data_IF_313328338284
#
_entry.id   IF_313328338284
#
_cell.length_a   1.000
_cell.length_b   1.000
_cell.length_c   1.000
_cell.angle_alpha   90.00
_cell.angle_beta   90.00
_cell.angle_gamma   90.00
#
_symmetry.space_group_name_H-M   'P 1'
#
loop_
_entity.id
_entity.type
_entity.pdbx_description
1 polymer ?
#
# COMPACT_ATOMS: atom_id res chain seq x y z
N UNK A 1 -9.84 -27.33 -11.88
CA UNK A 1 -9.47 -26.42 -12.85
C UNK A 1 -11.08 -25.31 -13.26
N UNK A 2 -11.55 -24.81 -12.00
CA UNK A 2 -12.26 -23.85 -12.04
C UNK A 2 -12.28 -22.45 -11.06
N UNK A 3 -11.13 -22.20 -10.65
CA UNK A 3 -11.05 -20.53 -9.92
C UNK A 3 -10.32 -19.79 -11.20
N UNK A 4 -10.16 -19.49 -11.90
CA UNK A 4 -9.79 -18.77 -12.88
C UNK A 4 -10.75 -18.31 -13.84
N UNK A 5 -11.93 -18.52 -13.86
CA UNK A 5 -13.10 -18.11 -14.84
C UNK A 5 -14.31 -17.37 -13.82
N UNK A 6 -14.30 -16.23 -13.96
CA UNK A 6 -15.65 -15.33 -13.97
C UNK A 6 -15.15 -13.75 -13.47
N UNK A 7 -14.25 -13.08 -13.74
CA UNK A 7 -14.24 -11.68 -13.39
C UNK A 7 -13.82 -11.00 -14.61
N UNK A 8 -15.03 -10.44 -15.24
CA UNK A 8 -14.63 -9.75 -16.32
C UNK A 8 -13.39 -8.05 -15.78
N UNK A 9 -13.05 -8.22 -15.22
CA UNK A 9 -12.42 -6.85 -13.82
C UNK A 9 -10.82 -6.97 -14.58
N UNK A 10 -10.38 -5.60 -14.41
CA UNK A 10 -8.57 -5.61 -14.91
C UNK A 10 -7.75 -5.95 -14.14
N UNK A 11 -6.96 -6.97 -13.92
CA UNK A 11 -5.73 -7.96 -13.42
C UNK A 11 -5.43 -7.22 -12.09
N UNK A 12 -5.15 -5.70 -12.42
CA UNK A 12 -4.87 -4.85 -11.10
C UNK A 12 -5.54 -4.64 -10.34
N UNK A 13 -7.25 -5.43 -9.95
CA UNK A 13 -8.26 -5.39 -9.09
C UNK A 13 -8.31 -6.90 -8.26
N UNK A 14 -6.99 -7.42 -8.92
CA UNK A 14 -7.15 -9.27 -8.68
C UNK A 14 -6.76 -9.61 -7.47
N UNK A 15 -7.25 -10.53 -6.30
CA UNK A 15 -6.94 -10.77 -5.11
C UNK A 15 -5.25 -10.50 -5.46
N UNK A 16 -4.61 -11.60 -6.26
CA UNK A 16 -3.54 -11.64 -6.26
C UNK A 16 -2.41 -10.90 -6.57
N UNK A 17 -2.85 -9.74 -7.27
CA UNK A 17 -2.12 -8.44 -7.48
C UNK A 17 -1.89 -7.88 -6.11
N UNK A 18 -3.19 -7.42 -5.29
CA UNK A 18 -3.42 -7.12 -4.12
C UNK A 18 -2.59 -7.91 -2.72
N UNK A 19 -2.70 -8.97 -3.25
CA UNK A 19 -1.73 -9.84 -2.49
C UNK A 19 -0.15 -9.08 -2.13
N UNK A 20 0.53 -8.95 -2.80
CA UNK A 20 1.61 -8.50 -2.86
C UNK A 20 1.63 -7.15 -2.33
N UNK A 21 0.99 -6.42 -2.87
CA UNK A 21 0.65 -5.03 -2.59
C UNK A 21 0.55 -4.23 -0.78
N UNK A 22 -0.31 -5.68 -0.68
CA UNK A 22 -0.94 -5.21 0.74
C UNK A 22 0.30 -6.04 1.80
N UNK A 23 1.09 -6.80 1.49
CA UNK A 23 1.96 -7.37 2.23
C UNK A 23 3.17 -6.10 2.30
N UNK A 24 3.56 -5.37 0.74
CA UNK A 24 4.37 -4.71 0.74
C UNK A 24 4.02 -3.42 1.82
N UNK A 25 2.86 -3.01 1.73
CA UNK A 25 2.58 -1.94 2.59
C UNK A 25 3.16 -2.02 4.02
N UNK A 26 2.43 -3.14 4.46
CA UNK A 26 2.64 -3.92 6.15
C UNK A 26 4.28 -3.69 6.08
N UNK A 27 5.20 -4.15 5.35
CA UNK A 27 6.15 -4.45 5.59
C UNK A 27 6.63 -3.00 5.37
N UNK A 28 6.23 -1.77 4.49
CA UNK A 28 6.43 -0.70 4.42
C UNK A 28 6.46 0.42 5.92
N UNK A 29 5.50 0.14 6.27
CA UNK A 29 5.36 0.43 7.79
C UNK A 29 6.32 -0.05 9.16
N UNK A 30 6.30 -1.25 8.88
CA UNK A 30 7.19 -2.02 9.72
C UNK A 30 8.99 -1.57 9.76
N UNK A 31 9.14 -1.37 8.53
CA UNK A 31 10.26 -0.89 8.15
C UNK A 31 10.53 0.55 8.83
N UNK A 32 9.49 1.39 8.42
CA UNK A 32 10.51 3.05 8.68
C UNK A 32 9.65 3.37 10.24
N UNK A 33 8.84 2.33 10.52
CA UNK A 33 8.88 2.12 12.32
C UNK A 33 9.85 1.35 13.27
N UNK A 34 10.45 0.56 12.89
CA UNK A 34 11.40 -0.28 13.27
C UNK A 34 12.94 0.35 13.31
N UNK A 35 13.35 1.07 11.85
CA UNK A 35 14.90 1.49 11.26
C UNK A 35 14.90 2.99 11.00
N UNK A 36 13.63 3.80 11.08
CA UNK A 36 13.50 4.71 10.31
C UNK A 36 13.17 5.99 11.26
N UNK A 37 13.57 5.69 13.09
CA UNK A 37 12.76 6.60 13.15
C UNK A 37 12.15 6.70 14.35
N UNK A 38 10.92 5.71 14.06
CA UNK A 38 9.89 5.40 14.87
C UNK A 38 8.71 5.97 14.02
N UNK A 39 8.79 6.55 12.40
CA UNK A 39 7.50 6.92 11.82
C UNK A 39 7.07 6.32 11.43
N UNK A 40 5.55 6.39 11.07
CA UNK A 40 4.63 5.03 9.71
C UNK A 40 4.71 5.94 8.84
N UNK A 41 5.10 4.96 7.97
CA UNK A 41 4.60 5.34 6.56
C UNK A 41 3.40 5.55 5.75
N UNK A 42 2.13 4.46 6.49
CA UNK A 42 0.81 4.97 5.82
C UNK A 42 -0.06 5.11 7.14
N UNK A 43 0.31 4.97 8.18
CA UNK A 43 -0.40 5.23 9.43
C UNK A 43 -0.37 6.24 9.89
N UNK A 44 -0.73 7.52 8.81
CA UNK A 44 -0.90 8.93 9.22
C UNK A 44 -1.58 9.27 10.21
N UNK A 45 -2.42 9.09 10.62
CA UNK A 45 -3.42 9.31 12.04
C UNK A 45 -2.11 9.25 13.32
N UNK A 46 -1.50 8.46 13.39
CA UNK A 46 0.10 8.23 14.35
C UNK A 46 0.61 9.40 14.28
N UNK A 47 1.57 9.70 13.21
CA UNK A 47 2.05 10.74 12.35
C UNK A 47 1.40 12.00 13.23
N UNK A 48 -0.05 12.52 13.06
CA UNK A 48 -0.73 13.90 13.17
C UNK A 48 -0.62 13.73 14.85
N UNK A 49 -0.93 12.66 15.62
CA UNK A 49 -1.36 12.46 16.93
C UNK A 49 -0.08 13.29 17.54
N UNK A 50 1.40 12.48 17.39
CA UNK A 50 2.89 12.49 17.61
C UNK A 50 3.03 13.79 17.13
N UNK A 51 2.58 14.61 15.97
CA UNK A 51 2.57 15.94 15.10
C UNK A 51 2.62 17.01 15.79
N UNK A 52 1.50 16.46 16.67
CA UNK A 52 0.74 17.48 17.65
C UNK A 52 1.15 17.58 19.26
N UNK A 53 1.40 16.28 19.47
CA UNK A 53 2.22 16.27 20.69
C UNK A 53 3.67 17.23 20.87
N UNK A 54 4.57 17.09 19.88
CA UNK A 54 5.58 17.68 20.04
C UNK A 54 5.65 19.38 19.82
N UNK A 55 4.76 19.68 19.40
CA UNK A 55 3.94 21.08 18.65
C UNK A 55 3.84 21.49 20.02
N UNK A 56 2.59 21.23 20.87
CA UNK A 56 2.90 21.42 22.32
C UNK A 56 3.43 21.78 22.66
N UNK A 57 4.44 20.75 23.14
CA UNK A 57 5.61 20.61 23.85
C UNK A 57 6.74 21.28 23.45
N UNK A 58 6.39 22.26 22.67
CA UNK A 58 7.74 22.90 21.92
C UNK A 58 8.53 22.23 21.20
N UNK A 59 8.92 21.28 20.81
CA UNK A 59 9.89 20.25 20.11
C UNK A 59 9.36 20.46 18.63
N UNK A 60 10.51 21.62 18.30
CA UNK A 60 10.22 21.93 16.89
C UNK A 60 10.55 20.87 15.83
N UNK A 61 12.01 19.84 16.28
CA UNK A 61 12.26 19.52 15.42
C UNK A 61 12.05 18.00 15.59
N UNK A 62 11.51 17.26 16.55
CA UNK A 62 10.80 16.19 16.25
C UNK A 62 8.91 15.98 15.79
N UNK A 63 8.58 17.64 16.46
CA UNK A 63 7.35 17.99 15.12
C UNK A 63 7.32 17.89 13.35
N UNK A 64 8.76 18.15 13.18
CA UNK A 64 9.22 18.30 11.45
C UNK A 64 8.98 16.92 11.29
N UNK A 65 9.39 16.18 12.11
CA UNK A 65 9.75 14.37 11.33
C UNK A 65 8.54 13.67 11.26
N UNK A 66 7.41 13.77 12.03
CA UNK A 66 6.12 13.84 11.88
C UNK A 66 5.29 14.59 10.57
N UNK A 67 5.85 16.00 10.35
CA UNK A 67 5.13 16.92 9.74
C UNK A 67 5.38 16.30 8.39
N UNK A 68 6.85 15.96 7.75
CA UNK A 68 6.94 16.25 6.37
C UNK A 68 6.88 14.55 6.08
N UNK A 69 6.46 13.50 6.72
CA UNK A 69 5.95 12.51 5.89
C UNK A 69 4.44 12.73 5.63
N UNK A 70 3.72 13.24 6.60
CA UNK A 70 2.69 13.71 5.79
C UNK A 70 2.39 14.77 5.09
N UNK A 71 3.06 15.56 4.95
CA UNK A 71 2.85 16.45 3.55
C UNK A 71 3.82 15.43 2.17
N UNK A 72 4.45 14.61 2.48
CA UNK A 72 4.44 13.62 1.39
C UNK A 72 3.58 13.03 1.23
N UNK A 73 2.70 12.29 1.81
CA UNK A 73 1.91 11.40 1.53
C UNK A 73 0.49 12.44 1.19
N UNK A 74 0.38 13.27 1.34
CA UNK A 74 -0.25 14.28 0.17
C UNK A 74 -0.22 14.34 -0.81
N UNK A 75 1.01 14.98 -1.03
CA UNK A 75 2.00 15.08 -2.65
C UNK A 75 1.97 13.99 -3.66
N UNK A 76 1.89 12.34 -2.47
CA UNK A 76 1.65 11.36 -3.68
C UNK A 76 0.01 10.87 -4.08
N UNK A 77 -0.96 11.62 -3.08
CA UNK A 77 -2.20 11.28 -3.42
C UNK A 77 -2.10 11.95 -4.76
N UNK A 78 -1.59 13.46 -4.42
CA UNK A 78 -1.90 13.93 -5.69
C UNK A 78 -1.50 13.86 -7.06
N UNK A 79 -0.40 13.35 -6.94
CA UNK A 79 0.51 13.39 -8.25
C UNK A 79 -0.17 11.86 -8.81
N UNK A 80 -0.44 11.12 -7.81
CA UNK A 80 -1.41 10.01 -8.46
C UNK A 80 -2.26 10.11 -9.31
N UNK A 81 -3.24 11.07 -8.42
CA UNK A 81 -4.37 11.61 -9.19
C UNK A 81 -4.31 12.63 -10.54
N UNK A 82 -3.08 13.42 -10.33
CA UNK A 82 -2.67 13.70 -11.83
C UNK A 82 -2.54 12.62 -12.87
N UNK A 83 -1.69 12.27 -12.26
CA UNK A 83 -0.99 10.93 -13.18
C UNK A 83 -2.27 9.71 -13.63
N UNK A 84 -3.12 9.99 -13.16
CA UNK A 84 -4.39 8.90 -13.37
C UNK A 84 -5.55 10.12 -14.40
N UNK A 85 -5.46 10.90 -14.18
CA UNK A 85 -5.97 11.89 -15.22
C UNK A 85 -5.53 12.25 -16.58
N UNK A 86 -4.27 12.39 -16.64
CA UNK A 86 -3.66 12.65 -17.57
C UNK A 86 -3.84 11.17 -18.33
N UNK A 87 -3.31 9.95 -17.84
CA UNK A 87 -2.96 8.56 -18.78
C UNK A 87 -3.88 7.89 -18.64
N UNK A 88 -5.24 8.22 -17.87
CA UNK A 88 -6.43 7.44 -18.10
C UNK A 88 -7.26 7.39 -19.74
N UNK A 89 -6.78 8.21 -20.66
CA UNK A 89 -7.18 8.41 -21.81
C UNK A 89 -6.24 7.84 -23.42
N UNK A 90 -5.14 6.99 -22.58
CA UNK A 90 -4.28 6.28 -23.64
C UNK A 90 -4.40 5.27 -23.46
N UNK A 91 -4.12 4.65 -24.74
CA UNK A 91 -4.66 3.30 -24.61
C UNK A 91 -3.24 2.53 -24.85
N UNK A 92 -2.45 2.59 -24.58
CA UNK A 92 -0.82 2.03 -24.61
C UNK A 92 0.00 2.34 -23.24
N UNK A 93 -0.57 2.89 -22.47
CA UNK A 93 -0.09 2.73 -20.92
C UNK A 93 -0.61 2.85 -19.75
N UNK A 94 -0.28 1.40 -19.37
CA UNK A 94 -1.31 1.36 -18.13
C UNK A 94 -0.23 1.96 -16.73
N UNK A 95 -1.26 3.07 -16.61
CA UNK A 95 -0.72 4.02 -15.91
C UNK A 95 -0.63 3.73 -14.37
N UNK A 96 -1.13 2.56 -14.30
CA UNK A 96 -1.08 1.24 -12.52
C UNK A 96 0.34 0.60 -12.47
N UNK A 97 0.74 0.12 -14.05
CA UNK A 97 2.37 0.00 -14.02
C UNK A 97 3.12 0.83 -13.99
N UNK A 98 3.28 2.43 -14.21
CA UNK A 98 3.69 3.43 -14.03
C UNK A 98 4.34 3.30 -12.99
N UNK A 99 3.16 3.67 -11.72
CA UNK A 99 3.32 4.00 -10.62
C UNK A 99 3.82 2.70 -9.90
N UNK A 100 3.76 1.89 -10.33
CA UNK A 100 4.53 0.27 -9.30
C UNK A 100 6.23 0.51 -9.48
N UNK A 101 6.15 0.74 -11.11
CA UNK A 101 7.27 0.81 -11.30
C UNK A 101 8.27 1.90 -10.63
N UNK A 102 7.39 3.20 -10.27
CA UNK A 102 8.17 4.49 -9.76
C UNK A 102 8.09 3.92 -8.66
N UNK A 103 7.40 3.59 -7.77
CA UNK A 103 7.48 2.86 -5.99
C UNK A 103 8.80 2.19 -6.23
N UNK A 104 8.69 1.05 -6.93
CA UNK A 104 10.18 0.03 -6.90
C UNK A 104 11.57 1.05 -7.14
N UNK A 105 11.57 1.88 -7.94
CA UNK A 105 12.66 2.87 -8.18
C UNK A 105 13.02 3.35 -6.59
N UNK A 106 12.27 4.51 -6.38
CA UNK A 106 12.22 4.88 -5.23
C UNK A 106 12.35 4.30 -3.94
N UNK A 107 11.91 3.17 -3.83
CA UNK A 107 12.24 2.43 -2.77
C UNK A 107 13.51 2.26 -2.48
N UNK A 108 13.81 1.40 -3.75
CA UNK A 108 15.46 0.46 -4.16
C UNK A 108 16.38 1.88 -3.84
N UNK A 109 16.25 3.20 -3.90
CA UNK A 109 16.97 4.18 -3.43
C UNK A 109 16.86 4.66 -2.03
N UNK A 110 16.27 4.45 -1.40
CA UNK A 110 15.69 4.20 0.00
C UNK A 110 16.74 3.45 0.68
N UNK A 111 16.61 2.33 0.46
CA UNK A 111 17.33 1.22 0.80
C UNK A 111 18.75 1.57 1.12
N UNK A 112 19.77 2.46 -0.28
CA UNK A 112 21.00 3.02 0.09
C UNK A 112 20.98 4.52 0.79
N UNK A 113 20.13 4.78 1.49
CA UNK A 113 19.81 6.26 2.50
C UNK A 113 20.42 5.71 3.40
N UNK A 114 21.66 6.46 4.60
CA UNK A 114 22.18 6.43 5.62
C UNK A 114 21.16 6.66 6.58
N UNK A 115 21.21 6.41 7.57
CA UNK A 115 20.20 6.91 9.44
C UNK A 115 19.74 8.07 9.56
N UNK A 116 21.04 8.62 8.86
CA UNK A 116 20.82 10.57 9.18
C UNK A 116 20.47 11.19 7.76
N UNK A 117 19.34 10.59 7.30
CA UNK A 117 18.71 11.22 6.49
C UNK A 117 17.54 10.00 6.70
N UNK A 118 17.00 9.63 7.66
CA UNK A 118 15.91 8.67 8.21
C UNK A 118 14.75 9.61 8.06
N UNK A 119 14.34 11.21 7.99
CA UNK A 119 13.39 11.69 7.62
C UNK A 119 12.96 12.15 6.00
N UNK A 120 13.91 11.86 5.33
CA UNK A 120 13.69 11.84 3.61
C UNK A 120 13.51 10.71 3.71
N UNK A 121 13.81 9.36 3.88
CA UNK A 121 13.46 8.21 4.00
C UNK A 121 12.07 7.96 4.02
N UNK A 122 11.82 8.43 5.07
CA UNK A 122 10.36 8.43 5.59
C UNK A 122 9.31 8.96 4.64
N UNK A 123 9.78 10.07 4.39
CA UNK A 123 8.84 11.27 3.14
C UNK A 123 8.84 10.58 2.26
N UNK A 124 9.69 9.68 1.25
CA UNK A 124 9.53 9.06 -0.21
C UNK A 124 9.06 7.91 0.44
N UNK A 125 8.79 7.18 1.43
CA UNK A 125 8.20 5.80 1.73
C UNK A 125 6.39 6.11 1.94
N UNK A 126 6.71 7.36 3.05
CA UNK A 126 4.75 8.00 2.75
C UNK A 126 4.36 8.26 1.23
N UNK A 127 5.23 9.13 1.06
CA UNK A 127 4.70 9.44 -0.65
C UNK A 127 4.77 8.02 -1.57
N UNK A 128 5.16 7.34 -1.60
CA UNK A 128 5.19 5.99 -2.50
C UNK A 128 3.93 5.09 -1.96
N UNK A 129 3.99 5.02 -0.36
CA UNK A 129 2.81 4.73 0.20
C UNK A 129 0.99 4.88 -0.46
N UNK A 130 1.51 6.63 -0.51
CA UNK A 130 0.12 7.41 -0.44
C UNK A 130 -0.06 6.98 -2.53
N UNK A 131 1.02 6.98 -3.41
CA UNK A 131 0.35 6.60 -4.97
C UNK A 131 0.34 5.21 -4.97
N UNK A 132 0.40 4.35 -4.15
CA UNK A 132 -0.61 2.93 -4.11
C UNK A 132 -1.21 2.61 -3.56
N UNK A 133 -1.98 3.86 -2.83
CA UNK A 133 -3.48 3.84 -1.68
C UNK A 133 -3.94 4.42 -2.79
N UNK A 134 -3.93 5.67 -3.67
CA UNK A 134 -4.75 6.32 -4.64
C UNK A 134 -4.77 5.24 -5.79
N UNK A 135 -3.84 4.60 -6.23
CA UNK A 135 -3.75 3.68 -7.84
C UNK A 135 -4.32 2.61 -7.37
N UNK A 136 -4.91 1.81 -6.28
CA UNK A 136 -5.41 0.51 -5.88
C UNK A 136 -6.32 0.43 -4.89
N UNK A 137 -7.41 1.03 -5.72
CA UNK A 137 -8.63 1.11 -4.35
C UNK A 137 -9.69 0.27 -4.18
N UNK A 138 -9.17 -0.82 -5.14
CA UNK A 138 -10.32 -1.98 -5.45
C UNK A 138 -9.62 -3.14 -5.45
N UNK A 139 -10.29 -4.18 -4.83
CA UNK A 139 -10.13 -5.59 -4.47
C UNK A 139 -11.68 -6.28 -5.32
N UNK A 140 -11.21 -7.14 -5.99
CA UNK A 140 -12.80 -7.88 -6.48
C UNK A 140 -13.84 -7.30 -6.76
N UNK A 141 -13.96 -6.29 -7.60
CA UNK A 141 -15.25 -4.92 -7.46
C UNK A 141 -15.26 -4.27 -6.10
N UNK A 142 -14.48 -4.60 -4.99
CA UNK A 142 -14.81 -4.50 -3.77
C UNK A 142 -13.97 -2.72 -3.33
N UNK A 143 -14.43 -1.39 -3.04
CA UNK A 143 -13.79 -0.68 -2.69
C UNK A 143 -12.67 -0.87 -1.19
N UNK A 144 -11.22 -0.78 -1.26
CA UNK A 144 -10.49 -1.44 0.06
C UNK A 144 -9.23 -0.15 -0.26
N UNK A 145 -8.60 -0.10 0.82
CA UNK A 145 -7.59 0.43 1.00
C UNK A 145 -6.28 -0.46 1.30
N UNK A 146 -5.22 -0.57 0.32
CA UNK A 146 -4.57 -1.59 0.69
C UNK A 146 -3.21 -1.46 2.43
N UNK A 147 -3.47 -0.36 2.70
CA UNK A 147 -2.52 -0.27 4.02
C UNK A 147 -3.48 0.77 5.27
N UNK A 148 -4.90 1.18 4.67
CA UNK A 148 -5.61 1.42 6.09
C UNK A 148 -6.43 0.23 6.23
N UNK A 149 -6.04 -0.22 7.61
CA UNK A 149 -6.84 -1.19 8.81
C UNK A 149 -7.86 -0.69 9.33
N UNK A 150 -8.27 0.41 9.57
CA UNK A 150 -9.50 0.87 10.34
C UNK A 150 -10.49 0.85 9.46
N UNK A 151 -10.33 1.49 8.04
CA UNK A 151 -11.30 1.18 6.90
C UNK A 151 -11.63 -0.04 6.43
N UNK A 152 -11.09 -0.98 6.32
CA UNK A 152 -11.41 -2.44 6.17
C UNK A 152 -10.97 -3.10 7.34
N UNK A 153 -11.64 -3.03 8.83
CA UNK A 153 -12.27 -3.71 9.61
C UNK A 153 -13.56 -3.38 9.67
N UNK A 154 -13.64 -1.95 9.94
CA UNK A 154 -15.08 -1.09 9.89
C UNK A 154 -16.32 -1.98 8.61
N UNK A 155 -15.73 -1.67 7.21
CA UNK A 155 -16.27 -2.38 6.17
C UNK A 155 -16.51 -4.38 6.41
N UNK A 156 -15.52 -4.95 6.80
CA UNK A 156 -15.51 -6.09 7.13
C UNK A 156 -16.64 -6.62 8.29
N UNK A 157 -16.42 -5.51 9.58
CA UNK A 157 -17.41 -5.87 10.04
C UNK A 157 -18.98 -5.44 9.65
N UNK A 158 -18.99 -4.79 9.11
CA UNK A 158 -20.84 -4.30 8.60
C UNK A 158 -20.79 -5.11 7.86
N UNK A 159 -20.36 -5.96 6.83
CA UNK A 159 -20.58 -6.94 6.53
C UNK A 159 -20.94 -8.47 6.76
N UNK A 160 -20.15 -8.72 8.09
CA UNK A 160 -19.99 -9.50 8.83
C UNK A 160 -21.20 -9.51 9.45
N UNK A 161 -21.61 -8.65 9.91
CA UNK A 161 -23.33 -8.51 10.50
C UNK A 161 -24.21 -8.27 9.49
N UNK A 162 -24.03 -8.00 8.10
CA UNK A 162 -25.23 -8.15 7.39
C UNK A 162 -25.21 -9.78 7.04
N UNK A 163 -24.30 -10.42 6.78
CA UNK A 163 -24.75 -11.62 6.92
C UNK A 163 -24.99 -12.62 7.59
N UNK A 164 -25.00 -12.20 8.82
CA UNK A 164 -26.12 -12.70 9.74
C UNK A 164 -27.16 -12.34 9.52
N UNK A 165 -27.71 -11.72 9.33
CA UNK A 165 -29.27 -11.26 9.10
C UNK A 165 -29.52 -11.67 7.93
N UNK A 166 -28.98 -12.14 6.77
CA UNK A 166 -29.80 -12.23 5.55
C UNK A 166 -28.84 -13.55 5.02
N UNK A 167 -27.83 -14.38 5.49
CA UNK A 167 -27.41 -15.58 5.02
C UNK A 167 -26.99 -15.59 4.27
N UNK A 168 -26.78 -14.28 3.32
CA UNK A 168 -26.26 -14.61 2.24
C UNK A 168 -24.46 -14.93 2.09
N UNK A 169 -24.22 -15.73 0.75
CA UNK A 169 -22.65 -15.67 1.24
C UNK A 169 -21.79 -15.05 0.31
N UNK A 170 -22.27 -14.29 -0.44
CA UNK A 170 -21.53 -13.10 -1.20
C UNK A 170 -21.42 -11.92 -0.31
N UNK A 171 -22.26 -11.58 0.52
CA UNK A 171 -21.82 -10.48 1.60
C UNK A 171 -20.67 -11.39 2.85
N UNK A 172 -20.58 -12.76 2.72
CA UNK A 172 -20.03 -13.21 3.60
C UNK A 172 -18.35 -13.09 3.26
N UNK A 173 -18.22 -13.13 1.59
CA UNK A 173 -17.14 -13.30 1.02
C UNK A 173 -16.33 -12.26 0.75
N UNK A 174 -17.11 -11.15 1.07
CA UNK A 174 -16.59 -9.84 0.97
C UNK A 174 -16.21 -9.65 2.39
N UNK A 175 -16.79 -10.00 3.19
CA UNK A 175 -16.62 -9.87 4.80
C UNK A 175 -15.07 -10.21 4.69
N UNK A 176 -14.99 -11.67 4.53
CA UNK A 176 -13.82 -11.77 4.60
C UNK A 176 -11.91 -11.51 3.71
N UNK A 177 -12.75 -10.72 2.49
CA UNK A 177 -12.13 -10.18 1.71
C UNK A 177 -11.42 -9.10 2.51
N UNK A 178 -12.13 -8.44 3.21
CA UNK A 178 -11.84 -6.94 4.10
C UNK A 178 -10.70 -7.81 5.61
N UNK A 179 -11.11 -8.61 5.73
CA UNK A 179 -10.30 -9.23 6.89
C UNK A 179 -9.00 -10.26 6.38
N UNK A 180 -9.15 -10.30 4.95
CA UNK A 180 -8.04 -10.97 4.72
C UNK A 180 -7.09 -10.00 4.43
N UNK A 181 -7.58 -8.75 3.77
CA UNK A 181 -6.80 -7.45 3.66
C UNK A 181 -5.99 -7.03 5.12
N UNK A 182 -6.55 -6.83 6.14
CA UNK A 182 -6.24 -7.03 7.28
C UNK A 182 -5.24 -7.85 7.55
N UNK A 183 -4.69 -9.03 7.64
CA UNK A 183 -4.50 -9.90 7.97
C UNK A 183 -3.36 -9.96 7.07
N UNK A 184 -3.14 -9.79 5.99
CA UNK A 184 -1.85 -9.52 4.96
C UNK A 184 -1.03 -8.28 5.52
N UNK A 185 -1.96 -7.48 5.46
CA UNK A 185 -1.14 -5.98 6.31
C UNK A 185 -0.23 -6.15 7.66
N UNK A 186 -0.89 -7.15 8.37
CA UNK A 186 -0.22 -7.71 9.57
C UNK A 186 1.03 -8.55 9.66
N UNK A 187 0.08 -9.32 8.64
CA UNK A 187 2.05 -10.39 8.55
C UNK A 187 2.95 -9.93 7.62
N UNK A 188 2.89 -9.16 6.09
CA UNK A 188 3.61 -8.20 6.20
C UNK A 188 4.49 -7.29 6.92
N UNK A 189 3.77 -6.91 8.20
CA UNK A 189 4.24 -5.58 9.04
C UNK A 189 5.09 -6.49 10.24
N UNK A 190 4.86 -8.60 10.29
CA UNK A 190 6.02 -8.85 11.10
C UNK A 190 6.80 -8.90 10.46
N UNK A 191 6.66 -9.68 9.13
CA UNK A 191 7.73 -10.12 8.32
C UNK A 191 8.81 -9.10 8.51
N UNK A 192 8.45 -7.87 7.82
CA UNK A 192 9.12 -6.31 7.85
C UNK A 192 9.81 -6.30 8.83
N UNK A 193 9.04 -6.65 10.57
CA UNK A 193 10.05 -6.03 11.54
C UNK A 193 11.11 -7.10 11.85
N UNK A 194 10.74 -8.48 11.79
CA UNK A 194 11.87 -9.44 11.77
C UNK A 194 13.45 -9.29 10.95
N UNK A 195 12.89 -8.88 9.51
CA UNK A 195 13.09 -8.54 8.99
C UNK A 195 14.21 -7.47 8.90
N UNK A 196 13.78 -6.47 9.82
CA UNK A 196 14.65 -5.11 9.97
C UNK A 196 15.35 -5.39 10.99
N UNK A 197 15.63 -6.53 11.81
CA UNK A 197 16.48 -6.80 13.11
C UNK A 197 17.25 -7.10 12.63
N UNK A 198 17.36 -8.13 11.04
CA UNK A 198 18.44 -8.96 10.29
C UNK A 198 19.58 -7.65 9.17
N UNK A 199 18.45 -7.41 8.99
CA UNK A 199 19.04 -6.18 7.25
C UNK A 199 19.24 -5.28 7.69
N UNK A 200 18.66 -4.38 8.50
CA UNK A 200 18.11 -2.70 9.25
C UNK A 200 17.56 -2.52 7.62
N UNK A 201 18.23 -1.23 7.17
CA UNK A 201 18.05 -0.66 6.31
C UNK A 201 17.55 -1.00 4.68
N UNK A 202 18.32 -2.45 4.45
CA UNK A 202 18.23 -2.90 3.13
C UNK A 202 17.08 -3.89 3.52
N UNK A 203 16.00 -3.96 4.48
CA UNK A 203 15.19 -4.45 4.16
C UNK A 203 13.87 -3.88 3.27
N UNK A 204 13.73 -2.52 2.87
CA UNK A 204 13.07 -2.13 2.08
C UNK A 204 13.23 -2.46 0.90
N UNK A 205 14.34 -3.40 0.31
CA UNK A 205 14.09 -4.17 -0.80
C UNK A 205 13.37 -5.47 -1.07
N UNK A 206 13.01 -5.89 0.10
CA UNK A 206 12.05 -7.05 0.05
C UNK A 206 10.40 -6.51 -0.45
N UNK A 207 10.40 -5.29 -0.04
CA UNK A 207 9.05 -4.23 -0.57
C UNK A 207 9.50 -4.59 -1.85
N UNK A 208 10.19 -3.79 -2.61
CA UNK A 208 10.94 -4.06 -4.57
C UNK A 208 10.42 -5.10 -4.64
N UNK A 209 10.93 -6.50 -4.23
CA UNK A 209 10.66 -7.50 -4.53
C UNK A 209 9.13 -7.72 -4.77
N UNK A 210 8.33 -7.66 -3.73
CA UNK A 210 7.09 -7.99 -3.24
C UNK A 210 6.33 -7.26 -4.92
N UNK A 211 6.70 -5.91 -4.82
CA UNK A 211 6.23 -5.06 -5.86
C UNK A 211 6.39 -5.43 -7.50
N UNK A 212 7.72 -6.27 -7.26
CA UNK A 212 8.09 -6.36 -8.89
C UNK A 212 7.63 -7.58 -9.32
N UNK A 213 7.13 -8.53 -8.36
CA UNK A 213 6.26 -9.58 -8.31
C UNK A 213 5.07 -8.94 -8.69
N UNK A 214 4.26 -8.02 -8.26
CA UNK A 214 3.09 -7.67 -8.30
C UNK A 214 3.07 -6.95 -10.01
N UNK A 215 3.85 -5.91 -10.17
CA UNK A 215 4.10 -5.41 -11.30
C UNK A 215 4.06 -6.54 -12.63
N UNK A 216 4.92 -8.12 -12.33
CA UNK A 216 5.04 -8.30 -13.51
C UNK A 216 3.90 -9.62 -13.59
N UNK A 217 2.54 -9.64 -12.90
CA UNK A 217 1.71 -10.35 -12.86
C UNK A 217 0.60 -9.34 -13.43
N UNK A 218 0.35 -8.14 -13.37
CA UNK A 218 -0.04 -7.11 -14.15
C UNK A 218 0.36 -7.08 -15.81
N UNK A 219 1.62 -7.51 -16.03
CA UNK A 219 1.87 -7.30 -17.34
C UNK A 219 1.80 -8.42 -18.34
N UNK A 220 1.75 -9.54 -17.42
CA UNK A 220 1.34 -10.91 -17.94
C UNK A 220 -0.02 -11.12 -18.69
N UNK A 221 -0.91 -10.38 -18.08
CA UNK A 221 -2.12 -11.14 -18.29
C UNK A 221 -2.74 -9.92 -19.21
N UNK A 222 -2.18 -8.74 -19.33
CA UNK A 222 -2.57 -7.65 -20.04
C UNK A 222 -2.03 -8.22 -21.78
N UNK A 223 -1.05 -8.86 -21.76
CA UNK A 223 -1.01 -9.44 -23.06
C UNK A 223 -1.69 -11.12 -23.62
N UNK A 224 -2.15 -11.95 -22.59
CA UNK A 224 -3.21 -12.44 -22.85
C UNK A 224 -4.80 -11.98 -23.29
N UNK A 225 -5.13 -10.22 -23.06
CA UNK A 225 -6.39 -9.87 -23.29
C UNK A 225 -5.93 -9.49 -24.99
N UNK A 226 -4.71 -8.97 -25.35
CA UNK A 226 -4.76 -8.64 -26.54
C UNK A 226 -4.35 -9.79 -27.52
N UNK A 227 -4.01 -10.73 -27.48
CA UNK A 227 -4.08 -12.21 -28.23
C UNK A 227 -5.14 -13.08 -28.01
N UNK A 228 -6.28 -12.84 -27.46
CA UNK A 228 -7.40 -13.41 -27.23
C UNK A 228 -8.46 -13.09 -27.82
N UNK A 229 -8.29 -11.51 -28.59
CA UNK A 229 -9.15 -10.94 -29.68
C UNK A 229 -8.49 -11.28 -31.08
#
# INVERSE_FOLDING_TARGET
MTFLQKHHGQMSDSMLTAFFIILSGGLQDAYTYCCRGKVFANAQTGNIVLLSTHLFEGDWGQALRYLVPVLAFLLGIYIAECVHRHFKRMEKVHWRQLIILTEIVLLAAVGFLPETLNTTANAVVSFVCAMQVQTFRKVRGHAYASTMCIGNMRSGTEALCAYFHTGDKEILHKALTYFGVVLLFALGAGVGSIATLHWGAGTIWLSCGLLTVSFLIMFVHDEEQKFGE
#
